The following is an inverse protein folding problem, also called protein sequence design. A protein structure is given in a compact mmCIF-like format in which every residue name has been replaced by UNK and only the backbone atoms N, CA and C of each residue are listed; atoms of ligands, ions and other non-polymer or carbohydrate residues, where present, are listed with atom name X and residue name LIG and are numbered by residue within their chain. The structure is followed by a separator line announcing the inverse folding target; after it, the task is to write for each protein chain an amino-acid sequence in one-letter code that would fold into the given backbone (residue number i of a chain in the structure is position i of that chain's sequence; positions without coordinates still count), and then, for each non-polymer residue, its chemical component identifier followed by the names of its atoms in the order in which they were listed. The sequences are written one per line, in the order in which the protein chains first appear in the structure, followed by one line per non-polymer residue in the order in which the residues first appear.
data_IF_350325331226
#
_entry.id   IF_350325331226
#
_cell.length_a   1.000
_cell.length_b   1.000
_cell.length_c   1.000
_cell.angle_alpha   90.00
_cell.angle_beta   90.00
_cell.angle_gamma   90.00
#
_symmetry.space_group_name_H-M   'P 1'
#
loop_
_entity.id
_entity.type
_entity.pdbx_description
1 polymer ?
#
# COMPACT_ATOMS: atom_id res chain seq x y z
N UNK A 1 -7.61 -7.84 -7.22
CA UNK A 1 -6.95 -9.03 -6.31
C UNK A 1 -5.29 -8.45 -5.73
N UNK A 2 -5.15 -8.26 -4.17
CA UNK A 2 -3.94 -7.80 -4.24
C UNK A 2 -2.50 -8.07 -4.11
N UNK A 3 -1.53 -7.84 -3.30
CA UNK A 3 -0.22 -8.37 -3.49
C UNK A 3 -0.24 -9.95 -2.52
N UNK A 4 -0.56 -9.61 -1.77
CA UNK A 4 -1.08 -10.65 -0.32
C UNK A 4 -1.62 -11.73 -0.91
N UNK A 5 -2.82 -11.62 -1.35
CA UNK A 5 -3.90 -12.75 -1.74
C UNK A 5 -3.00 -13.34 -3.05
N UNK A 6 -2.32 -13.16 -3.84
CA UNK A 6 -1.22 -13.45 -5.17
C UNK A 6 -0.48 -14.38 -4.26
N UNK A 7 0.34 -13.67 -3.39
CA UNK A 7 1.38 -14.85 -2.65
C UNK A 7 0.16 -16.36 -2.04
N UNK A 8 -0.46 -15.73 -1.41
CA UNK A 8 -1.32 -17.07 -0.71
C UNK A 8 -1.66 -17.98 -2.06
N UNK A 9 -2.21 -17.65 -3.23
CA UNK A 9 -2.58 -18.19 -4.30
C UNK A 9 -1.23 -19.03 -4.86
N UNK A 10 0.09 -18.60 -4.67
CA UNK A 10 1.01 -18.77 -4.80
C UNK A 10 1.80 -20.36 -4.25
N UNK A 11 1.23 -20.35 -3.38
CA UNK A 11 1.55 -20.87 -2.40
C UNK A 11 0.90 -22.07 -1.91
N UNK A 12 -0.44 -21.98 -1.82
CA UNK A 12 -1.78 -22.90 -1.52
C UNK A 12 -2.05 -23.91 -2.31
N UNK A 13 -1.36 -24.37 -3.40
CA UNK A 13 -1.53 -24.63 -4.28
C UNK A 13 -0.97 -26.53 -4.18
N UNK A 14 0.06 -26.15 -3.76
CA UNK A 14 0.77 -27.36 -3.59
C UNK A 14 0.93 -27.71 -1.89
N UNK A 15 -0.08 -27.32 -1.34
CA UNK A 15 -0.02 -27.60 0.31
C UNK A 15 -1.54 -28.21 1.02
N UNK A 16 -1.59 -29.07 1.50
CA UNK A 16 -2.92 -30.41 1.60
C UNK A 16 -4.04 -29.21 2.44
N UNK A 17 -5.11 -29.54 1.91
CA UNK A 17 -6.23 -28.21 2.69
C UNK A 17 -6.46 -28.37 4.07
N UNK A 18 -6.18 -29.42 4.83
CA UNK A 18 -5.97 -29.69 6.50
C UNK A 18 -4.87 -28.85 7.15
N UNK A 19 -3.86 -28.62 6.02
CA UNK A 19 -2.21 -28.19 6.84
C UNK A 19 -2.32 -26.42 6.36
N UNK A 20 -3.60 -25.70 5.66
CA UNK A 20 -3.71 -24.75 5.52
C UNK A 20 -4.80 -23.82 6.46
N UNK A 21 -4.75 -22.42 6.65
CA UNK A 21 -5.53 -21.42 7.41
C UNK A 21 -5.44 -20.09 6.91
N UNK A 22 -6.82 -19.51 6.86
CA UNK A 22 -6.63 -18.59 6.81
C UNK A 22 -7.64 -17.70 8.23
N UNK A 23 -6.89 -16.72 8.58
CA UNK A 23 -7.19 -15.90 10.23
C UNK A 23 -7.48 -14.39 10.08
N UNK A 24 -8.67 -14.08 10.46
CA UNK A 24 -8.62 -12.79 10.41
C UNK A 24 -8.84 -12.40 11.88
N UNK A 25 -7.57 -11.54 12.11
CA UNK A 25 -7.57 -11.48 13.23
C UNK A 25 -8.34 -10.31 14.03
N UNK A 26 -7.99 -9.25 12.53
CA UNK A 26 -9.22 -7.68 13.32
C UNK A 26 -9.33 -7.06 11.65
N UNK A 27 -10.52 -6.06 11.32
CA UNK A 27 -10.30 -5.57 10.42
C UNK A 27 -9.30 -5.28 9.42
N UNK A 28 -8.22 -5.01 10.55
CA UNK A 28 -7.01 -4.43 9.70
C UNK A 28 -6.13 -5.28 9.81
N UNK A 29 -6.20 -6.37 9.95
CA UNK A 29 -4.64 -7.64 9.77
C UNK A 29 -5.68 -8.85 9.70
N UNK A 30 -5.03 -10.05 8.91
CA UNK A 30 -4.80 -11.39 8.69
C UNK A 30 -3.81 -11.95 8.26
N UNK A 31 -3.80 -13.34 8.11
CA UNK A 31 -2.61 -14.10 8.01
C UNK A 31 -3.16 -15.30 7.69
N UNK A 32 -2.27 -16.02 7.11
CA UNK A 32 -2.28 -17.28 6.19
C UNK A 32 -1.31 -18.04 6.62
N UNK A 33 -1.58 -19.41 7.48
CA UNK A 33 -1.08 -20.03 8.07
C UNK A 33 -0.56 -21.50 6.99
N UNK A 34 0.80 -21.85 7.45
CA UNK A 34 1.19 -23.18 6.65
C UNK A 34 2.04 -24.20 7.93
N UNK A 35 1.16 -25.00 8.24
CA UNK A 35 1.49 -25.97 9.13
C UNK A 35 2.85 -26.42 9.56
N UNK A 36 3.00 -27.22 7.70
CA UNK A 36 3.84 -27.97 8.13
C UNK A 36 5.20 -27.43 7.90
N UNK A 37 4.94 -26.13 7.51
CA UNK A 37 6.35 -25.26 7.79
C UNK A 37 6.41 -24.33 8.44
N UNK A 38 5.85 -24.11 9.72
CA UNK A 38 5.51 -23.23 10.18
C UNK A 38 5.67 -22.05 10.48
N UNK A 39 4.94 -21.65 8.67
CA UNK A 39 4.97 -20.35 7.89
C UNK A 39 4.07 -19.47 8.10
N UNK A 40 4.03 -18.20 7.54
CA UNK A 40 2.43 -17.66 7.63
C UNK A 40 3.15 -16.41 6.85
N UNK A 41 1.78 -16.20 5.87
CA UNK A 41 1.28 -15.03 5.52
C UNK A 41 0.91 -14.12 5.53
N UNK A 42 1.34 -12.75 5.82
CA UNK A 42 0.42 -11.77 6.78
C UNK A 42 0.07 -10.43 5.76
N UNK A 43 -0.87 -10.17 6.48
CA UNK A 43 -1.50 -8.63 5.60
C UNK A 43 -2.01 -7.70 6.85
N UNK A 44 -1.14 -7.16 6.90
CA UNK A 44 -1.73 -5.25 8.23
C UNK A 44 -1.82 -4.05 6.88
N UNK A 45 -3.15 -3.69 7.25
CA UNK A 45 -3.71 -2.25 6.72
C UNK A 45 -2.90 -1.28 7.34
N UNK A 46 -2.59 -0.50 6.16
CA UNK A 46 -1.61 0.92 6.95
C UNK A 46 -1.63 1.63 5.71
N UNK A 47 -2.51 2.39 4.81
CA UNK A 47 -2.75 2.81 3.69
C UNK A 47 -1.65 3.84 3.25
N UNK A 48 -1.42 4.51 4.51
CA UNK A 48 0.08 5.29 4.60
C UNK A 48 1.31 5.38 4.83
N UNK A 49 1.36 3.79 5.82
CA UNK A 49 1.92 3.62 6.81
C UNK A 49 2.39 4.34 8.01
N UNK A 50 2.52 5.42 7.95
CA UNK A 50 2.00 6.62 9.01
C UNK A 50 0.78 6.08 9.63
N UNK A 51 -0.02 6.74 11.04
CA UNK A 51 -0.88 6.90 11.45
C UNK A 51 -1.68 7.51 10.79
N UNK A 52 -3.61 7.51 10.34
CA UNK A 52 -4.28 7.79 9.76
C UNK A 52 -5.95 8.01 10.47
N UNK A 53 -6.53 8.50 10.04
CA UNK A 53 -7.63 8.25 9.99
C UNK A 53 -8.58 7.30 9.35
N UNK A 54 -8.14 7.09 8.03
CA UNK A 54 -8.09 6.13 7.36
C UNK A 54 -7.73 4.24 7.87
N UNK A 55 -6.65 4.52 8.79
CA UNK A 55 -6.44 2.92 9.62
C UNK A 55 -7.64 2.27 10.14
N UNK A 56 -8.63 3.07 10.30
CA UNK A 56 -10.38 2.51 10.59
C UNK A 56 -11.10 2.48 9.54
N UNK A 57 -11.11 0.93 9.04
CA UNK A 57 -11.71 0.01 8.41
C UNK A 57 -13.67 0.24 8.14
N UNK A 58 -14.02 0.83 9.29
CA UNK A 58 -15.54 1.46 9.45
C UNK A 58 -15.67 2.40 9.45
N UNK A 59 -14.27 3.73 9.39
CA UNK A 59 -14.67 4.83 9.16
C UNK A 59 -16.02 5.08 7.93
N UNK A 60 -16.64 6.07 7.83
CA UNK A 60 -17.26 6.32 6.70
C UNK A 60 -16.63 6.67 5.38
N UNK A 61 -15.21 7.35 5.50
CA UNK A 61 -14.18 7.81 4.61
C UNK A 61 -13.44 6.79 3.86
N UNK A 62 -13.59 5.96 3.64
CA UNK A 62 -12.70 4.49 3.18
C UNK A 62 -14.35 3.93 2.33
N UNK A 63 -15.48 4.30 2.46
CA UNK A 63 -16.44 4.28 1.63
C UNK A 63 -17.52 5.36 0.68
N UNK A 64 -17.11 6.96 1.32
CA UNK A 64 -17.87 8.02 1.28
C UNK A 64 -16.26 8.81 0.77
N UNK A 65 -15.99 8.93 -1.14
CA UNK A 65 -15.03 9.74 -1.23
C UNK A 65 -15.25 11.36 -1.00
N UNK A 66 -16.13 11.74 0.16
CA UNK A 66 -16.46 13.35 0.68
C UNK A 66 -15.94 13.38 1.76
N UNK A 67 -15.21 12.20 2.74
CA UNK A 67 -14.50 12.76 3.70
C UNK A 67 -12.50 12.41 3.79
N UNK A 68 -12.21 13.43 3.27
CA UNK A 68 -10.75 13.38 3.27
C UNK A 68 -10.29 13.35 4.62
N UNK A 69 -9.18 12.03 4.39
CA UNK A 69 -8.47 11.61 5.53
C UNK A 69 -7.58 12.38 6.14
N UNK A 70 -7.16 12.20 7.48
CA UNK A 70 -5.76 13.10 8.36
C UNK A 70 -5.04 12.10 8.56
N UNK A 71 -3.88 12.44 8.14
CA UNK A 71 -2.63 11.43 7.82
C UNK A 71 -1.87 12.68 8.80
N UNK A 72 -1.09 11.60 9.96
CA UNK A 72 0.02 11.95 10.88
C UNK A 72 1.50 11.74 10.56
N UNK A 73 1.85 12.55 9.80
CA UNK A 73 3.36 11.93 9.12
C UNK A 73 4.34 11.78 9.47
N UNK A 74 4.06 12.11 11.16
CA UNK A 74 5.15 11.98 11.81
C UNK A 74 4.73 11.04 13.07
N UNK A 75 3.94 9.98 13.01
CA UNK A 75 3.29 9.11 13.70
C UNK A 75 3.53 7.92 12.76
N UNK A 76 3.98 6.77 13.62
CA UNK A 76 4.19 5.52 13.01
C UNK A 76 3.85 4.44 13.96
N UNK A 77 4.19 4.72 15.43
CA UNK A 77 4.87 3.54 16.58
C UNK A 77 3.77 2.66 16.95
N UNK A 78 2.23 3.66 16.50
CA UNK A 78 1.33 2.16 16.64
C UNK A 78 1.09 1.21 15.82
N UNK A 79 1.62 1.25 14.22
CA UNK A 79 1.62 0.45 13.43
C UNK A 79 2.98 -0.82 13.74
N UNK A 80 4.05 0.39 13.79
CA UNK A 80 5.42 -0.32 14.06
C UNK A 80 5.47 -1.73 15.08
N UNK A 81 4.64 -1.82 16.03
CA UNK A 81 5.12 -2.72 17.29
C UNK A 81 4.53 -3.54 16.47
N UNK A 82 3.55 -4.06 15.06
CA UNK A 82 3.03 -4.92 14.69
C UNK A 82 4.02 -5.67 13.24
N UNK A 83 4.71 -5.04 13.14
CA UNK A 83 5.97 -5.12 11.97
C UNK A 83 7.34 -5.73 12.46
N UNK A 84 7.32 -6.17 13.84
CA UNK A 84 8.46 -6.15 14.72
C UNK A 84 8.61 -7.80 14.68
N UNK A 85 10.01 -8.48 14.43
CA UNK A 85 9.78 -9.68 14.17
C UNK A 85 9.66 -10.73 12.88
N UNK A 86 8.83 -10.15 12.25
CA UNK A 86 8.61 -10.20 10.64
C UNK A 86 10.20 -10.74 10.03
N UNK A 87 10.10 -11.93 9.50
CA UNK A 87 11.38 -12.20 8.43
C UNK A 87 11.39 -11.89 7.37
N UNK A 88 10.45 -11.27 6.63
CA UNK A 88 9.94 -10.52 5.00
C UNK A 88 8.98 -9.47 5.46
N UNK A 89 9.24 -8.15 5.50
CA UNK A 89 8.25 -6.98 5.36
C UNK A 89 8.15 -6.56 3.79
N UNK A 90 7.30 -6.31 2.91
CA UNK A 90 6.61 -6.02 2.24
C UNK A 90 6.15 -4.96 2.47
N UNK A 91 6.57 -3.72 2.41
CA UNK A 91 5.90 -2.26 2.24
C UNK A 91 5.28 -1.92 0.86
N UNK A 92 3.77 -0.98 1.31
CA UNK A 92 3.55 -0.14 -0.37
C UNK A 92 2.39 0.63 0.11
N UNK A 93 2.65 1.92 -0.53
CA UNK A 93 2.26 3.00 -0.08
C UNK A 93 2.15 3.99 -1.35
N UNK A 94 0.12 4.41 -1.99
CA UNK A 94 0.80 5.17 -3.03
C UNK A 94 -0.83 5.26 -3.47
N UNK A 95 -1.91 4.40 -3.65
CA UNK A 95 -2.93 4.35 -4.53
C UNK A 95 -4.12 5.42 -3.39
N UNK A 96 -3.35 5.27 -1.89
CA UNK A 96 -4.57 6.61 -1.10
C UNK A 96 -3.76 7.87 -1.53
N UNK A 97 -2.91 7.96 -1.21
CA UNK A 97 -2.16 9.45 -1.87
C UNK A 97 -2.34 10.08 -2.78
N UNK A 98 -3.14 9.25 -3.73
CA UNK A 98 -3.68 10.04 -5.50
C UNK A 98 -5.10 9.66 -5.35
N UNK A 99 -5.78 9.18 -4.74
CA UNK A 99 -6.87 9.12 -4.21
C UNK A 99 -7.56 10.65 -3.95
N UNK A 100 -6.92 11.52 -2.93
CA UNK A 100 -7.76 12.55 -3.02
C UNK A 100 -6.41 13.80 -3.27
N UNK A 101 -7.22 14.85 -3.70
CA UNK A 101 -7.20 15.85 -4.59
C UNK A 101 -6.30 16.68 -3.07
N UNK A 102 -7.46 16.91 -1.66
CA UNK A 102 -7.00 17.19 -0.51
C UNK A 102 -6.66 16.60 0.56
N UNK A 103 -5.60 16.27 1.07
CA UNK A 103 -5.23 15.48 2.17
C UNK A 103 -5.31 16.29 3.37
N UNK A 104 -5.86 16.12 4.66
CA UNK A 104 -5.69 16.62 5.90
C UNK A 104 -4.26 16.18 6.59
N UNK A 105 -3.34 16.71 7.11
CA UNK A 105 -2.11 16.54 7.37
C UNK A 105 -1.88 16.95 8.88
N UNK A 106 -1.66 16.18 9.75
CA UNK A 106 -1.99 16.72 11.66
C UNK A 106 -0.51 16.23 11.93
N UNK A 107 0.77 17.63 12.44
CA UNK A 107 2.22 17.55 12.58
C UNK A 107 1.87 17.79 14.10
N UNK A 108 1.30 17.06 15.41
CA UNK A 108 1.35 17.83 16.86
C UNK A 108 -0.15 18.20 16.81
N UNK A 109 -0.24 19.31 17.24
CA UNK A 109 -1.38 19.72 17.36
C UNK A 109 -1.43 20.84 16.54
N UNK A 110 -1.38 20.97 15.73
CA UNK A 110 -0.92 21.96 14.10
C UNK A 110 -1.87 21.37 13.15
N UNK A 111 -2.58 21.91 12.14
CA UNK A 111 -3.35 21.55 10.92
C UNK A 111 -2.71 21.79 10.09
N UNK A 112 -2.25 21.39 8.95
CA UNK A 112 -1.95 22.16 7.67
C UNK A 112 -2.71 21.35 6.70
N UNK A 113 -3.59 22.18 6.04
CA UNK A 113 -3.50 22.04 4.47
C UNK A 113 -2.62 21.90 3.22
N UNK A 114 -1.69 21.32 3.59
CA UNK A 114 -0.52 21.23 2.71
C UNK A 114 -0.81 20.89 1.23
N UNK A 115 -0.89 22.05 0.05
CA UNK A 115 -1.24 22.14 -1.22
C UNK A 115 0.17 21.34 -2.06
N UNK A 116 1.01 20.52 -0.93
CA UNK A 116 2.31 19.99 -1.44
C UNK A 116 2.21 18.28 -1.49
N UNK A 117 1.65 17.83 -1.85
CA UNK A 117 1.59 16.12 -1.75
C UNK A 117 2.82 15.61 -1.35
N UNK A 118 3.78 15.95 -2.37
CA UNK A 118 4.92 15.40 -2.04
C UNK A 118 5.91 15.80 -1.49
N UNK A 119 5.57 16.83 -0.27
CA UNK A 119 6.41 17.16 0.49
C UNK A 119 6.17 16.48 2.09
N UNK A 120 4.87 16.13 1.88
CA UNK A 120 4.01 15.26 3.29
C UNK A 120 4.62 13.63 2.86
N UNK A 121 4.41 13.35 1.72
CA UNK A 121 4.74 11.53 1.11
C UNK A 121 6.16 11.70 1.49
N UNK A 122 6.90 12.47 1.12
CA UNK A 122 8.25 12.43 1.59
C UNK A 122 8.54 12.02 3.57
N UNK A 123 8.06 13.33 3.91
CA UNK A 123 7.92 13.08 5.59
C UNK A 123 7.65 11.85 5.66
N UNK A 124 6.45 10.77 5.34
CA UNK A 124 5.94 9.85 6.42
C UNK A 124 7.03 8.96 5.75
N UNK A 125 7.64 9.14 4.53
CA UNK A 125 8.61 7.98 4.19
C UNK A 125 9.86 8.25 5.16
N UNK A 126 10.57 9.06 4.93
CA UNK A 126 11.36 9.35 5.95
C UNK A 126 11.21 9.29 7.71
N UNK A 127 9.55 9.28 7.79
CA UNK A 127 9.37 8.79 9.17
C UNK A 127 9.20 7.30 9.36
N UNK A 128 9.01 6.42 8.34
CA UNK A 128 8.60 4.99 7.80
C UNK A 128 10.27 4.66 7.70
N UNK A 129 11.77 5.19 7.10
CA UNK A 129 13.01 4.65 7.26
C UNK A 129 13.46 4.90 8.00
N UNK A 130 12.88 6.01 9.05
CA UNK A 130 13.68 6.23 10.63
C UNK A 130 13.20 5.01 11.85
N UNK A 131 11.98 4.49 11.18
CA UNK A 131 11.58 3.23 11.82
C UNK A 131 11.98 1.99 11.51
N UNK A 132 12.25 1.85 10.26
CA UNK A 132 12.85 0.70 9.91
C UNK A 132 14.57 0.63 10.71
N UNK A 133 15.23 1.73 10.41
CA UNK A 133 16.37 2.02 10.85
C UNK A 133 16.64 1.60 12.35
N UNK A 134 15.57 2.04 12.92
CA UNK A 134 15.65 1.56 14.37
C UNK A 134 15.31 0.49 15.12
N UNK A 135 14.56 -0.58 14.18
CA UNK A 135 13.42 -1.55 14.84
C UNK A 135 13.85 -3.21 13.67
N UNK A 136 14.71 -3.12 13.05
CA UNK A 136 14.83 -3.73 11.61
C UNK A 136 16.65 -4.07 11.85
N UNK A 137 16.50 -5.75 12.32
CA UNK A 137 17.57 -5.76 11.96
C UNK A 137 17.95 -6.69 10.55
N UNK A 138 18.82 -6.30 9.86
CA UNK A 138 18.83 -6.47 8.52
C UNK A 138 19.83 -8.11 8.53
N UNK A 139 20.05 -8.81 9.60
CA UNK A 139 20.51 -10.05 9.32
C UNK A 139 19.50 -11.05 9.66
N UNK A 140 18.16 -10.75 10.27
CA UNK A 140 17.38 -11.47 10.47
C UNK A 140 15.93 -10.80 9.19
N UNK A 141 15.43 -10.33 9.19
CA UNK A 141 14.63 -9.24 8.17
C UNK A 141 15.22 -9.16 6.88
N UNK A 142 14.43 -9.37 6.05
CA UNK A 142 14.59 -8.79 4.56
C UNK A 142 13.29 -7.96 4.51
N UNK A 143 13.58 -6.47 3.77
CA UNK A 143 12.41 -5.56 3.30
C UNK A 143 12.51 -5.43 2.11
N UNK A 144 11.33 -5.42 1.44
CA UNK A 144 10.93 -5.15 0.15
C UNK A 144 10.14 -3.23 0.61
N UNK A 145 10.38 -2.83 -0.56
CA UNK A 145 9.23 -1.79 -0.85
C UNK A 145 8.59 -2.19 -2.33
N UNK A 146 7.29 -1.55 -2.72
CA UNK A 146 6.86 -2.02 -3.56
C UNK A 146 6.44 -1.00 -3.80
N UNK A 147 7.24 -0.37 -5.52
CA UNK A 147 6.70 0.58 -5.83
C UNK A 147 5.01 0.88 -6.40
N UNK A 148 5.06 1.98 -7.45
CA UNK A 148 3.69 2.93 -7.54
C UNK A 148 3.10 1.47 -8.81
N UNK A 149 1.43 1.14 -8.00
CA UNK A 149 0.62 -0.08 -9.23
C UNK A 149 -0.07 1.34 -9.37
N UNK A 150 -0.09 1.37 -11.23
CA UNK A 150 -0.64 2.37 -11.81
C UNK A 150 -2.16 2.47 -11.74
N UNK A 151 -2.86 3.09 -12.11
CA UNK A 151 -4.66 3.55 -12.37
C UNK A 151 -4.28 3.19 -13.65
N UNK A 152 -5.78 2.58 -14.39
CA UNK A 152 -6.09 2.34 -15.46
C UNK A 152 -7.52 3.20 -15.76
N UNK A 153 -7.38 4.01 -16.07
CA UNK A 153 -8.65 5.07 -15.56
C UNK A 153 -9.13 5.88 -16.72
N UNK A 154 -8.47 6.04 -18.14
CA UNK A 154 -8.90 6.79 -18.98
C UNK A 154 -7.85 5.94 -20.11
N UNK A 155 -8.90 5.35 -20.86
CA UNK A 155 -8.50 4.77 -22.40
C UNK A 155 -7.48 5.51 -23.18
N UNK A 156 -7.62 6.59 -23.23
CA UNK A 156 -7.37 7.73 -24.16
C UNK A 156 -5.90 7.84 -23.87
N UNK A 157 -4.94 7.45 -22.51
CA UNK A 157 -3.63 7.02 -22.36
C UNK A 157 -2.71 5.89 -23.11
N UNK A 158 -3.66 4.77 -23.77
CA UNK A 158 -2.81 4.12 -24.41
C UNK A 158 -3.87 4.02 -25.82
N UNK A 159 -4.91 5.46 -25.95
CA UNK A 159 -5.19 5.31 -27.72
C UNK A 159 -5.97 4.97 -28.13
N UNK A 160 -7.48 4.35 -26.87
CA UNK A 160 -8.45 3.43 -27.58
C UNK A 160 -9.34 4.37 -26.97
N UNK A 161 -9.95 5.10 -27.96
CA UNK A 161 -11.09 6.24 -27.34
C UNK A 161 -12.54 5.96 -26.78
N UNK A 162 -12.98 4.55 -27.68
CA UNK A 162 -13.91 3.59 -27.51
C UNK A 162 -14.30 3.07 -26.25
N UNK A 163 -12.87 2.54 -25.70
CA UNK A 163 -13.16 1.54 -24.38
C UNK A 163 -13.01 2.50 -23.21
N UNK A 164 -14.24 2.25 -22.06
CA UNK A 164 -14.44 2.40 -20.88
C UNK A 164 -13.32 2.37 -19.98
N UNK A 165 -12.99 3.02 -19.77
CA UNK A 165 -11.04 2.49 -18.41
C UNK A 165 -10.63 1.30 -18.98
N UNK A 166 -10.12 0.40 -18.23
CA UNK A 166 -9.61 -0.86 -18.47
C UNK A 166 -10.41 -1.68 -18.70
N UNK A 167 -12.03 -1.81 -18.65
CA UNK A 167 -12.91 -2.80 -18.71
C UNK A 167 -12.89 -3.44 -19.71
N UNK A 168 -12.76 -3.20 -21.08
CA UNK A 168 -12.81 -3.87 -22.16
C UNK A 168 -11.56 -4.34 -22.82
N UNK A 169 -10.57 -4.04 -21.81
CA UNK A 169 -8.95 -4.47 -22.24
C UNK A 169 -8.84 -5.62 -22.53
N UNK A 170 -8.39 -6.69 -22.73
CA UNK A 170 -8.27 -8.12 -22.91
C UNK A 170 -6.73 -8.84 -23.33
N UNK A 171 -6.11 -7.65 -23.81
CA UNK A 171 -4.25 -7.50 -23.57
C UNK A 171 -3.62 -6.45 -22.97
N UNK A 172 -2.25 -7.07 -22.95
CA UNK A 172 -1.54 -6.33 -22.51
C UNK A 172 -0.93 -5.06 -23.74
N UNK A 173 -0.80 -3.90 -23.57
CA UNK A 173 -0.30 -2.90 -24.38
C UNK A 173 0.81 -3.80 -25.22
N UNK A 174 0.67 -3.84 -26.51
CA UNK A 174 1.84 -4.19 -27.65
C UNK A 174 3.04 -3.38 -28.18
N UNK A 175 2.70 -1.97 -27.48
CA UNK A 175 4.03 -1.12 -28.68
C UNK A 175 4.88 -0.91 -27.08
N UNK A 176 6.16 -1.43 -26.74
CA UNK A 176 7.03 -1.03 -25.45
C UNK A 176 7.59 -0.21 -26.09
N UNK A 177 7.62 0.29 -27.10
CA UNK A 177 9.06 1.61 -27.43
C UNK A 177 8.21 2.58 -27.02
N UNK A 178 6.46 2.88 -27.06
CA UNK A 178 6.04 3.90 -26.67
C UNK A 178 5.53 4.23 -25.26
N UNK A 179 6.49 5.71 -25.10
CA UNK A 179 6.00 6.06 -23.07
C UNK A 179 4.68 6.22 -23.30
N UNK A 180 4.25 5.92 -22.23
CA UNK A 180 2.98 5.69 -21.86
C UNK A 180 2.96 6.76 -20.55
N UNK A 181 2.08 7.45 -20.67
CA UNK A 181 1.44 8.18 -19.03
C UNK A 181 0.40 7.47 -18.41
N UNK A 182 0.05 6.19 -18.20
CA UNK A 182 -1.09 6.40 -17.27
C UNK A 182 -1.44 6.72 -15.68
N UNK A 183 -0.94 7.72 -15.58
CA UNK A 183 -1.67 8.86 -14.76
C UNK A 183 -0.12 8.40 -13.11
N UNK A 184 0.65 7.50 -13.29
CA UNK A 184 1.62 7.61 -12.10
C UNK A 184 2.00 9.05 -12.12
N UNK A 185 1.94 9.25 -10.73
CA UNK A 185 2.95 10.67 -9.83
C UNK A 185 4.17 10.44 -9.92
N UNK A 186 4.62 10.84 -11.65
CA UNK A 186 6.87 10.52 -11.04
C UNK A 186 7.25 11.38 -10.00
N UNK A 187 6.80 12.05 -9.54
CA UNK A 187 7.10 12.87 -8.43
C UNK A 187 6.99 12.24 -7.25
N UNK A 188 6.11 11.15 -6.93
CA UNK A 188 6.01 10.39 -5.43
C UNK A 188 7.27 9.45 -5.59
N UNK A 189 7.11 8.86 -7.03
CA UNK A 189 7.74 7.54 -7.30
C UNK A 189 9.88 8.21 -7.16
N UNK A 190 10.14 8.99 -7.57
CA UNK A 190 11.28 10.08 -7.31
C UNK A 190 11.67 10.18 -5.75
N UNK A 191 10.72 10.20 -4.76
CA UNK A 191 10.85 10.47 -3.69
C UNK A 191 10.89 8.98 -3.06
N UNK A 192 10.12 7.89 -3.73
CA UNK A 192 10.06 6.51 -2.65
C UNK A 192 11.65 5.80 -3.15
N UNK A 193 12.26 5.98 -4.14
CA UNK A 193 13.30 5.54 -5.29
C UNK A 193 14.43 5.81 -4.03
#
# INVERSE_FOLDING_TARGET
MNQWESLICMVQSVIPSEKKSLHYVAKHSAYFKIENYNATLEFYWAPYLVESSADDTDSPSIGDDKSEPEVKPKSISKHGQHWKGADYLIFDTYAWWTRFSNLKFLCGSKEYREKHLNRVYKKALRTWAKWVDRNVDPKHTTIFFSSMSPFHDRSLDWNDPKAINCAEETKPIPNKSKHLNVGINQQLFKIAE
#
